data_IF_219280569379
#
_entry.id   IF_219280569379
#
_cell.length_a   1.000
_cell.length_b   1.000
_cell.length_c   1.000
_cell.angle_alpha   90.00
_cell.angle_beta   90.00
_cell.angle_gamma   90.00
#
_symmetry.space_group_name_H-M   'P 1'
#
loop_
_entity.id
_entity.type
_entity.pdbx_description
1 polymer ?
#
# COMPACT_ATOMS: atom_id res chain seq x y z
N UNK A 1 -0.32 -38.52 30.36
CA UNK A 1 -0.69 -37.42 29.20
C UNK A 1 -0.11 -35.95 30.30
N UNK A 2 0.41 -35.54 29.46
CA UNK A 2 0.96 -34.05 30.54
C UNK A 2 -0.17 -33.30 29.73
N UNK A 3 -0.67 -33.05 31.45
CA UNK A 3 -1.89 -32.03 31.70
C UNK A 3 -0.92 -30.62 31.31
N UNK A 4 -1.52 -29.59 30.49
CA UNK A 4 -1.20 -28.28 30.54
C UNK A 4 -1.52 -27.51 31.58
N UNK A 5 -0.16 -26.50 32.18
CA UNK A 5 -1.02 -25.68 33.13
C UNK A 5 -2.03 -24.63 32.81
N UNK A 6 -2.36 -23.80 34.10
CA UNK A 6 -3.34 -23.23 33.97
C UNK A 6 -3.00 -21.79 32.77
N UNK A 7 -1.75 -21.74 33.11
CA UNK A 7 -1.16 -20.47 32.49
C UNK A 7 -0.79 -20.66 30.80
N UNK A 8 -0.81 -22.06 30.38
CA UNK A 8 -0.71 -22.63 29.17
C UNK A 8 -2.16 -22.62 28.04
N UNK A 9 -2.75 -22.95 28.96
CA UNK A 9 -4.54 -23.34 28.81
C UNK A 9 -5.02 -21.72 28.83
N UNK A 10 -4.66 -21.04 29.37
CA UNK A 10 -5.12 -19.01 28.84
C UNK A 10 -4.39 -18.62 27.93
N UNK A 11 -2.91 -18.91 27.76
CA UNK A 11 -2.55 -18.12 26.87
C UNK A 11 -2.60 -19.37 25.32
N UNK A 12 -3.24 -20.57 24.88
CA UNK A 12 -3.36 -20.99 24.40
C UNK A 12 -5.52 -20.41 23.53
N UNK A 13 -5.79 -19.90 24.75
CA UNK A 13 -7.36 -19.31 24.61
C UNK A 13 -6.71 -17.82 23.74
N UNK A 14 -6.04 -17.11 24.31
CA UNK A 14 -5.91 -16.17 24.18
C UNK A 14 -5.12 -16.32 22.49
N UNK A 15 -4.58 -17.11 21.91
CA UNK A 15 -3.85 -17.11 20.98
C UNK A 15 -5.46 -17.60 19.75
N UNK A 16 -6.20 -18.92 20.50
CA UNK A 16 -7.23 -18.77 19.62
C UNK A 16 -8.20 -17.50 19.10
N UNK A 17 -8.17 -16.75 20.18
CA UNK A 17 -9.35 -15.95 20.09
C UNK A 17 -8.43 -14.71 19.11
N UNK A 18 -7.00 -14.51 19.31
CA UNK A 18 -6.88 -14.04 18.51
C UNK A 18 -6.83 -13.73 16.74
N UNK A 19 -6.65 -15.16 16.44
CA UNK A 19 -6.85 -16.55 15.25
C UNK A 19 -8.04 -15.97 15.24
N UNK A 20 -9.06 -16.36 15.57
CA UNK A 20 -10.47 -15.90 15.52
C UNK A 20 -10.67 -14.76 14.89
N UNK A 21 -10.07 -13.27 15.71
CA UNK A 21 -10.49 -12.18 15.47
C UNK A 21 -10.03 -11.66 14.14
N UNK A 22 -8.69 -11.83 13.44
CA UNK A 22 -8.04 -12.06 12.22
C UNK A 22 -8.71 -12.63 11.32
N UNK A 23 -9.56 -13.75 11.31
CA UNK A 23 -10.12 -14.63 10.89
C UNK A 23 -11.52 -13.73 10.24
N UNK A 24 -12.12 -13.23 11.35
CA UNK A 24 -13.34 -12.72 11.28
C UNK A 24 -13.46 -11.25 10.84
N UNK A 25 -12.29 -10.40 11.17
CA UNK A 25 -12.64 -8.94 10.76
C UNK A 25 -11.42 -8.71 9.78
N UNK A 26 -10.57 -9.47 9.32
CA UNK A 26 -8.83 -8.88 8.36
C UNK A 26 -8.81 -10.06 7.97
N UNK A 27 -9.25 -10.87 7.44
CA UNK A 27 -9.10 -12.14 6.58
C UNK A 27 -9.33 -11.86 5.25
N UNK A 28 -10.17 -10.62 4.44
CA UNK A 28 -10.84 -10.18 3.36
C UNK A 28 -10.49 -8.49 3.37
N UNK A 29 -9.81 -8.08 4.06
CA UNK A 29 -9.13 -6.90 3.97
C UNK A 29 -8.29 -6.27 3.05
N UNK A 30 -8.08 -6.04 1.91
CA UNK A 30 -7.60 -5.99 0.88
C UNK A 30 -6.80 -4.74 0.88
N UNK A 31 -5.15 -5.17 0.84
CA UNK A 31 -4.28 -3.64 1.68
C UNK A 31 -4.27 -2.88 -0.12
N UNK A 32 -5.52 -2.10 0.11
CA UNK A 32 -5.46 -1.37 -1.08
C UNK A 32 -4.39 -0.48 -1.56
N UNK A 33 -3.41 -0.15 -0.80
CA UNK A 33 -2.27 0.50 -1.09
C UNK A 33 -1.14 -0.52 -1.88
N UNK A 34 -1.40 -1.80 -1.34
CA UNK A 34 -0.61 -3.07 -1.92
C UNK A 34 -0.87 -3.04 -3.32
N UNK A 35 -2.23 -3.33 -3.26
CA UNK A 35 -2.98 -3.53 -4.75
C UNK A 35 -2.94 -2.07 -5.65
N UNK A 36 -2.76 -1.00 -5.52
CA UNK A 36 -2.33 0.02 -6.23
C UNK A 36 -0.63 0.31 -6.59
N UNK A 37 -0.09 0.22 -5.84
CA UNK A 37 1.47 -0.26 -6.04
C UNK A 37 1.93 -1.57 -6.71
N UNK A 38 1.16 -2.69 -6.18
CA UNK A 38 2.20 -3.82 -7.31
C UNK A 38 1.15 -3.55 -8.62
N UNK A 39 -0.20 -3.43 -8.75
CA UNK A 39 -0.96 -3.15 -10.19
C UNK A 39 -0.54 -2.11 -11.30
N UNK A 40 -0.05 -0.84 -10.46
CA UNK A 40 0.42 0.44 -10.95
C UNK A 40 1.29 0.01 -12.55
N UNK A 41 1.65 0.10 -13.70
CA UNK A 41 2.33 0.69 -14.57
C UNK A 41 3.92 1.20 -13.86
N UNK A 42 4.45 0.48 -14.54
CA UNK A 42 6.24 0.85 -14.59
C UNK A 42 6.43 2.52 -14.33
N UNK A 43 5.85 3.28 -15.53
CA UNK A 43 6.09 4.57 -15.14
C UNK A 43 5.43 5.20 -13.79
N UNK A 44 3.95 4.67 -13.10
CA UNK A 44 3.59 4.80 -12.00
C UNK A 44 4.33 4.60 -10.98
N UNK A 45 4.85 3.46 -11.23
CA UNK A 45 5.62 3.02 -10.03
C UNK A 45 6.65 3.56 -9.84
N UNK A 46 7.28 4.28 -10.68
CA UNK A 46 8.77 5.21 -10.75
C UNK A 46 8.26 6.11 -10.14
N UNK A 47 7.30 6.84 -10.36
CA UNK A 47 6.27 8.55 -9.75
C UNK A 47 6.26 7.92 -8.26
N UNK A 48 5.74 7.36 -7.93
CA UNK A 48 5.11 6.29 -6.32
C UNK A 48 6.63 6.17 -5.37
N UNK A 49 7.25 5.70 -6.21
CA UNK A 49 8.70 5.51 -5.46
C UNK A 49 9.41 6.71 -5.15
N UNK A 50 9.96 7.45 -6.35
CA UNK A 50 10.38 9.00 -6.53
C UNK A 50 9.77 9.55 -5.31
N UNK A 51 8.74 10.04 -5.19
CA UNK A 51 8.01 10.57 -4.08
C UNK A 51 7.75 9.88 -2.61
N UNK A 52 7.81 8.75 -2.82
CA UNK A 52 8.12 8.14 -1.35
C UNK A 52 9.65 7.83 -0.97
N UNK A 53 10.75 8.53 -1.76
CA UNK A 53 12.15 8.52 -0.94
C UNK A 53 12.75 7.60 -1.76
N UNK A 54 12.36 7.13 -2.34
CA UNK A 54 12.90 5.33 -2.70
C UNK A 54 13.76 5.00 -4.02
N UNK A 55 14.68 4.26 -3.91
CA UNK A 55 15.46 4.07 -4.86
C UNK A 55 15.06 3.14 -6.25
N UNK A 56 15.30 3.29 -7.14
CA UNK A 56 15.00 2.43 -8.53
C UNK A 56 14.98 1.66 -8.29
N UNK A 57 15.55 0.55 -7.81
CA UNK A 57 15.54 -1.12 -7.48
C UNK A 57 13.89 -0.76 -6.77
N UNK A 58 13.21 -0.29 -6.46
CA UNK A 58 12.09 -0.78 -5.69
C UNK A 58 10.89 -0.29 -6.79
N UNK A 59 11.63 0.35 -7.96
CA UNK A 59 10.48 0.07 -9.00
C UNK A 59 10.33 -1.70 -9.68
N UNK A 60 10.62 -2.58 -9.20
CA UNK A 60 10.64 -3.87 -9.64
C UNK A 60 10.01 -4.74 -8.57
N UNK A 61 10.47 -4.47 -7.01
CA UNK A 61 9.52 -5.29 -6.14
C UNK A 61 8.64 -4.71 -5.66
N UNK A 62 7.66 -6.00 -5.22
CA UNK A 62 6.40 -6.13 -4.82
C UNK A 62 6.33 -5.30 -3.29
N UNK A 63 5.06 -4.86 -2.92
CA UNK A 63 4.89 -3.84 -1.39
C UNK A 63 5.10 -4.93 -0.53
N UNK A 64 4.87 -6.47 -0.49
CA UNK A 64 5.03 -7.07 0.56
C UNK A 64 7.13 -7.73 0.62
N UNK A 65 7.48 -6.99 -0.19
CA UNK A 65 9.32 -7.08 -0.56
C UNK A 65 9.42 -5.94 0.26
N UNK A 66 8.64 -5.12 -0.02
CA UNK A 66 9.77 -3.37 1.60
C UNK A 66 9.17 -3.35 2.51
N UNK A 67 10.21 -3.04 3.43
CA UNK A 67 10.50 -2.41 4.78
C UNK A 67 9.16 -2.15 5.39
N UNK A 68 8.72 -2.12 6.52
CA UNK A 68 7.97 -1.69 7.31
C UNK A 68 7.63 -0.01 6.65
N UNK A 69 8.53 0.69 7.08
CA UNK A 69 9.55 2.03 6.79
C UNK A 69 8.67 2.66 5.70
N UNK A 70 9.32 1.54 4.57
CA UNK A 70 9.47 2.04 3.02
C UNK A 70 7.83 1.91 2.90
N UNK A 71 6.91 0.90 3.26
CA UNK A 71 5.75 0.84 3.07
C UNK A 71 4.89 1.92 3.49
N UNK A 72 5.16 2.83 4.52
CA UNK A 72 4.80 3.69 5.17
C UNK A 72 4.71 4.78 4.40
N UNK A 73 6.02 5.09 3.88
CA UNK A 73 6.24 6.15 2.64
C UNK A 73 5.55 5.68 1.51
N UNK A 74 5.41 4.50 1.00
CA UNK A 74 4.76 4.78 -0.11
C UNK A 74 3.29 4.63 0.15
N UNK A 75 2.59 4.75 1.12
CA UNK A 75 1.23 5.02 1.66
C UNK A 75 0.99 6.14 1.66
N UNK A 76 1.81 6.75 1.92
CA UNK A 76 1.85 8.65 2.42
C UNK A 76 2.51 9.35 1.01
N UNK A 77 2.91 8.65 0.19
CA UNK A 77 3.01 9.33 -1.29
C UNK A 77 2.04 8.56 -2.20
N UNK A 78 1.32 7.95 -2.45
CA UNK A 78 -0.36 7.67 -2.92
C UNK A 78 -1.13 8.79 -2.24
N UNK A 79 -1.21 8.52 -1.16
CA UNK A 79 -2.12 9.44 -0.45
C UNK A 79 -1.81 11.40 -0.84
N UNK A 80 -0.84 11.37 -0.97
CA UNK A 80 -0.16 12.68 -1.47
C UNK A 80 -0.52 12.64 -3.05
N UNK A 81 -0.38 11.79 -3.43
CA UNK A 81 -0.83 11.90 -5.18
C UNK A 81 -2.34 11.91 -5.56
N UNK A 82 -3.03 11.50 -4.24
CA UNK A 82 -4.46 11.51 -4.56
C UNK A 82 -5.22 13.02 -3.77
N UNK A 83 -4.61 13.40 -3.02
CA UNK A 83 -5.15 14.87 -2.95
C UNK A 83 -3.90 15.88 -3.85
N UNK A 84 -3.07 15.55 -4.17
CA UNK A 84 -2.66 16.50 -5.28
C UNK A 84 -3.73 16.14 -6.36
N UNK A 85 -4.20 15.18 -7.03
CA UNK A 85 -5.17 15.23 -8.14
C UNK A 85 -6.51 15.98 -7.79
N UNK A 86 -6.97 15.77 -6.54
CA UNK A 86 -8.25 16.23 -6.34
C UNK A 86 -7.84 17.95 -5.97
N UNK A 87 -6.87 18.17 -5.84
CA UNK A 87 -6.62 20.06 -5.70
C UNK A 87 -6.84 20.82 -7.26
N UNK A 88 -6.36 19.26 -8.40
CA UNK A 88 -6.04 20.49 -9.68
C UNK A 88 -7.91 20.19 -10.08
N UNK A 89 -7.42 21.80 -10.82
CA UNK A 89 -8.99 22.34 -11.14
C UNK A 89 -9.30 21.34 -12.19
N UNK A 90 -10.70 21.17 -12.32
CA UNK A 90 -11.78 20.34 -13.79
C UNK A 90 -11.38 21.38 -14.70
N UNK A 91 -9.56 21.07 -15.40
CA UNK A 91 -9.26 21.44 -16.07
C UNK A 91 -8.75 20.80 -17.65
N UNK A 92 -9.36 19.97 -17.80
CA UNK A 92 -9.55 19.56 -19.38
C UNK A 92 -10.38 19.79 -19.64
N UNK A 93 -10.06 21.33 -20.63
CA UNK A 93 -11.00 21.76 -21.77
C UNK A 93 -10.04 20.75 -22.90
N UNK A 94 -10.59 20.20 -23.90
CA UNK A 94 -10.40 19.41 -25.13
C UNK A 94 -8.78 20.55 -25.32
N UNK A 95 -8.79 21.32 -25.26
CA UNK A 95 -7.80 22.24 -26.35
C UNK A 95 -6.19 21.84 -25.04
N UNK A 96 -5.87 21.43 -23.92
CA UNK A 96 -5.59 21.82 -23.35
C UNK A 96 -4.05 20.31 -23.29
N UNK A 97 -5.21 19.66 -23.92
CA UNK A 97 -3.77 18.14 -24.00
C UNK A 97 -2.71 17.80 -25.28
N UNK A 98 -2.90 19.49 -26.31
CA UNK A 98 -2.02 18.80 -27.45
C UNK A 98 -1.41 19.56 -27.08
N UNK A 99 0.33 19.51 -26.87
CA UNK A 99 1.70 19.96 -26.95
C UNK A 99 2.08 20.72 -28.90
N UNK A 100 1.37 21.09 -28.81
CA UNK A 100 2.15 22.00 -30.09
C UNK A 100 3.44 22.16 -30.17
N UNK A 101 3.89 21.07 -30.06
CA UNK A 101 5.18 21.75 -30.95
C UNK A 101 5.54 22.49 -32.07
N UNK A 102 6.03 23.61 -32.33
CA UNK A 102 6.57 23.76 -33.83
C UNK A 102 7.40 24.27 -33.75
N UNK A 103 7.98 23.35 -35.02
CA UNK A 103 9.53 23.03 -35.55
C UNK A 103 9.66 24.57 -35.74
#
# INVERSE_FOLDING_TARGET
MLQLTEAEQLRMTGIARIAELKETHFRNRKNVAQEAFDKSPAHLRKTICFHAGLKSRHVNMQFSELTPAERESVVEALNYLIEFTRSLPSFVSNDDCTLNIIN
#
